data_IF_230076638318
#
_entry.id   IF_230076638318
#
_cell.length_a   1.000
_cell.length_b   1.000
_cell.length_c   1.000
_cell.angle_alpha   90.00
_cell.angle_beta   90.00
_cell.angle_gamma   90.00
#
_symmetry.space_group_name_H-M   'P 1'
#
loop_
_entity.id
_entity.type
_entity.pdbx_description
1 polymer ?
#
# COMPACT_ATOMS: atom_id res chain seq x y z
N UNK A 1 -20.10 -12.97 -4.40
CA UNK A 1 -19.46 -12.36 -5.43
C UNK A 1 -19.56 -10.66 -4.79
N UNK A 2 -20.26 -10.38 -5.41
CA UNK A 2 -20.54 -8.93 -5.28
C UNK A 2 -20.44 -8.26 -3.60
N UNK A 3 -20.88 -9.21 -2.95
CA UNK A 3 -20.72 -9.01 -1.02
C UNK A 3 -19.17 -8.90 -0.98
N UNK A 4 -18.76 -9.89 -1.25
CA UNK A 4 -17.27 -10.15 -1.16
C UNK A 4 -16.50 -9.16 -1.74
N UNK A 5 -16.50 -8.77 -2.93
CA UNK A 5 -16.01 -7.44 -3.82
C UNK A 5 -16.13 -6.26 -2.70
N UNK A 6 -17.46 -5.91 -2.36
CA UNK A 6 -17.75 -4.78 -1.79
C UNK A 6 -16.82 -4.27 -0.25
N UNK A 7 -16.81 -6.00 0.44
CA UNK A 7 -15.46 -5.87 1.50
C UNK A 7 -14.74 -5.89 0.88
N UNK A 8 -13.47 -6.50 0.04
CA UNK A 8 -12.25 -6.36 -0.13
C UNK A 8 -12.37 -5.28 -0.13
N UNK A 9 -12.92 -4.39 -1.04
CA UNK A 9 -12.50 -3.29 -2.28
C UNK A 9 -12.59 -2.09 -0.71
N UNK A 10 -13.60 -2.02 0.54
CA UNK A 10 -13.64 -1.24 1.38
C UNK A 10 -12.47 -1.61 2.35
N UNK A 11 -11.77 -2.89 2.52
CA UNK A 11 -10.16 -2.88 3.41
C UNK A 11 -9.03 -2.60 2.59
N UNK A 12 -8.90 -2.55 1.16
CA UNK A 12 -8.12 -1.43 0.27
C UNK A 12 -7.88 -0.44 0.52
N UNK A 13 -9.64 -0.11 0.82
CA UNK A 13 -9.48 1.92 0.78
C UNK A 13 -9.20 2.52 2.23
N UNK A 14 -9.50 1.60 2.92
CA UNK A 14 -9.18 1.80 4.57
C UNK A 14 -7.74 1.75 4.68
N UNK A 15 -6.80 0.75 4.38
CA UNK A 15 -5.69 1.10 4.29
C UNK A 15 -5.23 1.53 3.70
N UNK A 16 -5.69 3.15 3.07
CA UNK A 16 -5.24 4.24 2.12
C UNK A 16 -6.23 5.54 2.71
N UNK A 17 -6.85 5.39 2.80
CA UNK A 17 -7.63 6.85 3.20
C UNK A 17 -8.52 6.61 4.49
N UNK A 18 -8.04 5.58 5.35
CA UNK A 18 -8.79 5.32 6.96
C UNK A 18 -10.24 4.76 6.66
N UNK A 19 -10.79 4.41 7.80
CA UNK A 19 -12.27 3.63 7.27
C UNK A 19 -12.64 4.77 7.30
N UNK A 20 -14.08 4.23 6.87
CA UNK A 20 -15.67 5.27 6.04
C UNK A 20 -16.08 5.17 7.34
N UNK A 21 -16.90 6.14 7.90
CA UNK A 21 -18.07 6.32 9.10
C UNK A 21 -17.61 5.53 10.15
N UNK A 22 -18.35 4.83 11.09
CA UNK A 22 -18.08 4.50 12.43
C UNK A 22 -17.10 3.06 12.53
N UNK A 23 -17.60 2.45 10.91
CA UNK A 23 -17.05 0.87 11.64
C UNK A 23 -15.75 0.70 10.88
N UNK A 24 -14.72 -0.18 11.12
CA UNK A 24 -13.15 -0.32 10.81
C UNK A 24 -12.66 -1.97 10.56
N UNK A 25 -12.17 -2.08 9.65
CA UNK A 25 -11.99 -3.38 9.44
C UNK A 25 -10.99 -3.90 10.10
N UNK A 26 -9.67 -3.40 10.63
CA UNK A 26 -8.37 -3.46 11.38
C UNK A 26 -7.76 -2.53 11.26
N UNK A 27 -8.45 -1.04 11.23
CA UNK A 27 -7.64 -0.31 11.66
C UNK A 27 -8.44 0.86 13.29
N UNK A 28 -7.35 1.81 13.72
CA UNK A 28 -8.33 2.66 14.48
C UNK A 28 -9.15 3.50 13.81
N UNK A 29 -10.38 4.27 14.32
CA UNK A 29 -11.05 5.06 13.80
C UNK A 29 -10.40 6.37 13.88
N UNK A 30 -9.44 6.88 14.15
CA UNK A 30 -8.60 7.83 14.46
C UNK A 30 -8.34 8.34 12.74
N UNK A 31 -7.81 9.90 12.66
CA UNK A 31 -7.78 10.75 11.42
C UNK A 31 -6.34 10.24 11.26
N UNK A 32 -5.79 9.45 11.57
CA UNK A 32 -4.21 9.12 10.82
C UNK A 32 -3.99 7.80 10.48
N UNK A 33 -5.30 7.01 10.85
CA UNK A 33 -5.53 5.59 10.46
C UNK A 33 -5.14 5.17 9.04
N UNK A 34 -5.02 5.66 8.09
CA UNK A 34 -4.81 5.51 6.74
C UNK A 34 -3.35 6.15 6.50
N UNK A 35 -2.85 5.22 5.27
CA UNK A 35 -1.64 5.62 4.41
C UNK A 35 -1.72 7.05 4.20
N UNK A 36 -2.39 7.51 3.44
CA UNK A 36 -2.46 8.95 2.88
C UNK A 36 -2.52 9.78 4.03
N UNK A 37 -2.95 10.15 5.18
CA UNK A 37 -2.83 10.92 6.34
C UNK A 37 -1.36 10.90 6.91
N UNK A 38 -1.27 9.30 7.10
CA UNK A 38 0.01 9.12 8.72
C UNK A 38 1.45 10.03 7.53
N UNK A 39 1.29 9.41 6.01
CA UNK A 39 2.93 9.55 5.50
C UNK A 39 2.54 11.14 5.22
N UNK A 40 1.67 12.04 5.41
CA UNK A 40 1.72 13.33 5.79
C UNK A 40 2.45 14.00 6.83
N UNK A 41 2.91 13.04 7.34
CA UNK A 41 3.69 13.86 9.23
C UNK A 41 4.99 13.70 8.85
N UNK A 42 5.28 12.65 8.03
CA UNK A 42 6.17 12.27 7.88
C UNK A 42 7.37 12.56 6.23
N UNK A 43 8.85 13.64 7.01
CA UNK A 43 9.55 14.38 6.17
C UNK A 43 10.39 13.43 6.10
N UNK A 44 11.21 13.81 4.59
CA UNK A 44 11.97 13.05 3.69
C UNK A 44 12.60 13.03 4.32
N UNK A 45 13.88 13.44 5.73
CA UNK A 45 14.29 13.11 6.39
C UNK A 45 14.11 11.94 7.22
N UNK A 46 12.71 11.60 8.07
CA UNK A 46 12.31 10.56 8.69
C UNK A 46 12.17 9.37 8.15
N UNK A 47 12.00 9.72 6.91
CA UNK A 47 11.17 8.55 5.44
C UNK A 47 12.70 8.16 5.59
N UNK A 48 14.03 9.05 5.69
CA UNK A 48 15.27 7.92 5.28
C UNK A 48 15.92 7.21 6.43
N UNK A 49 15.22 7.58 7.50
CA UNK A 49 15.99 7.12 8.64
C UNK A 49 15.81 5.49 8.92
N UNK A 50 16.80 4.49 8.75
CA UNK A 50 16.39 3.15 9.03
C UNK A 50 15.88 2.86 10.32
N UNK A 51 15.13 2.36 10.50
CA UNK A 51 14.97 1.51 11.67
C UNK A 51 13.60 0.32 11.25
N UNK A 52 14.50 -0.58 12.58
CA UNK A 52 14.10 -2.09 12.56
C UNK A 52 14.62 -2.81 10.35
N UNK A 53 16.06 -2.67 10.35
CA UNK A 53 16.30 -3.08 9.12
C UNK A 53 16.06 -1.80 7.55
N UNK A 54 15.20 -1.66 7.66
CA UNK A 54 14.50 -0.79 6.74
C UNK A 54 13.98 1.12 7.07
N UNK A 55 13.88 1.75 5.94
CA UNK A 55 12.87 2.98 6.33
C UNK A 55 11.48 2.69 5.56
N UNK A 56 10.89 4.23 5.89
CA UNK A 56 9.81 4.20 5.62
C UNK A 56 9.51 4.26 4.02
N UNK A 57 10.74 4.97 3.40
CA UNK A 57 11.29 5.34 1.98
C UNK A 57 10.60 4.05 1.29
N UNK A 58 11.90 3.24 2.32
CA UNK A 58 12.04 1.56 1.52
C UNK A 58 10.69 0.81 1.81
N UNK A 59 9.69 1.31 2.62
CA UNK A 59 8.58 0.31 2.99
C UNK A 59 7.64 1.16 1.58
N UNK A 60 7.46 2.04 1.49
CA UNK A 60 6.72 2.80 0.43
C UNK A 60 6.95 2.99 -0.93
N UNK A 61 8.34 2.55 -1.19
CA UNK A 61 9.02 2.25 -2.64
C UNK A 61 8.61 0.22 -2.94
N UNK A 62 8.66 -0.16 -1.93
CA UNK A 62 8.04 -1.74 -2.14
C UNK A 62 6.79 -1.65 -1.98
N UNK A 63 5.90 -0.82 -1.29
CA UNK A 63 4.78 -1.18 -1.51
C UNK A 63 4.27 -0.60 -2.66
N UNK A 64 4.57 0.52 -2.84
CA UNK A 64 3.95 0.93 -4.36
C UNK A 64 4.94 0.04 -6.30
N UNK A 65 5.65 -0.82 -5.48
CA UNK A 65 6.22 -1.97 -6.23
C UNK A 65 5.03 -2.93 -6.33
N UNK A 66 4.46 -3.27 -5.63
CA UNK A 66 3.53 -4.45 -5.01
C UNK A 66 2.44 -4.16 -5.87
N UNK A 67 1.90 -3.04 -5.57
CA UNK A 67 0.49 -2.54 -6.41
C UNK A 67 0.79 -2.70 -7.33
N UNK A 68 1.78 -1.71 -7.99
CA UNK A 68 1.79 -1.79 -9.20
C UNK A 68 1.67 -3.16 -10.48
N UNK A 69 2.83 -4.60 -9.87
CA UNK A 69 3.12 -5.70 -10.33
C UNK A 69 1.73 -6.47 -9.96
N UNK A 70 0.82 -6.49 -8.89
CA UNK A 70 -0.57 -6.85 -8.70
C UNK A 70 -1.45 -6.46 -9.39
N UNK A 71 -1.70 -4.80 -9.85
CA UNK A 71 -2.84 -4.50 -11.13
C UNK A 71 -2.53 -5.16 -12.12
N UNK A 72 -0.82 -5.26 -12.65
CA UNK A 72 -0.93 -5.86 -14.12
C UNK A 72 -1.03 -7.39 -14.24
N UNK A 73 -0.91 -8.26 -13.15
CA UNK A 73 -1.45 -9.45 -13.31
C UNK A 73 -2.39 -9.87 -12.88
N UNK A 74 -3.50 -8.68 -12.01
CA UNK A 74 -4.82 -9.15 -12.44
C UNK A 74 -5.49 -8.91 -13.74
N UNK A 75 -4.74 -7.92 -14.73
CA UNK A 75 -5.56 -7.62 -16.18
C UNK A 75 -4.73 -8.59 -16.66
N UNK A 76 -3.99 -9.88 -16.36
CA UNK A 76 -3.22 -11.27 -17.77
C UNK A 76 -2.06 -10.67 -17.88
N UNK A 77 -1.49 -9.48 -17.45
CA UNK A 77 0.28 -9.15 -17.56
C UNK A 77 1.44 -9.90 -16.83
N UNK A 78 1.07 -11.31 -16.84
CA UNK A 78 2.25 -12.00 -15.78
C UNK A 78 4.03 -12.35 -15.79
N UNK A 79 3.87 -11.23 -16.62
CA UNK A 79 5.56 -10.76 -16.84
C UNK A 79 6.31 -10.79 -15.22
N UNK A 80 7.11 -11.93 -14.70
CA UNK A 80 7.91 -11.76 -13.84
C UNK A 80 8.74 -10.39 -13.23
N UNK A 81 8.45 -9.77 -12.03
CA UNK A 81 9.12 -8.67 -11.88
C UNK A 81 10.19 -9.01 -11.09
N UNK A 82 11.65 -7.74 -11.53
CA UNK A 82 12.80 -8.12 -10.43
C UNK A 82 12.47 -7.68 -8.85
N UNK A 83 12.42 -8.64 -8.00
CA UNK A 83 11.83 -8.74 -6.98
C UNK A 83 12.65 -7.47 -5.96
N UNK A 84 14.33 -8.10 -6.11
CA UNK A 84 14.68 -7.03 -5.32
C UNK A 84 15.04 -5.80 -5.87
N UNK A 85 14.72 -5.53 -6.50
CA UNK A 85 14.61 -3.60 -6.84
C UNK A 85 13.64 -3.19 -6.15
N UNK A 86 12.69 -3.49 -6.13
CA UNK A 86 11.10 -3.10 -4.95
C UNK A 86 12.29 -2.72 -3.40
N UNK A 87 13.27 -2.95 -3.37
CA UNK A 87 13.95 -3.17 -2.63
C UNK A 87 15.05 -1.53 -2.26
N UNK A 88 15.45 -1.11 -3.76
CA UNK A 88 16.24 -0.52 -4.22
C UNK A 88 16.68 1.23 -3.33
N UNK A 89 15.18 1.73 -3.48
CA UNK A 89 15.26 3.21 -2.68
C UNK A 89 15.22 2.72 -0.75
N UNK A 90 16.13 3.25 -0.30
CA UNK A 90 15.89 3.38 1.58
C UNK A 90 16.21 4.70 1.87
N UNK A 91 16.93 5.96 1.17
CA UNK A 91 16.72 7.42 1.39
C UNK A 91 15.87 7.67 0.79
N UNK A 92 15.95 9.49 0.81
CA UNK A 92 14.99 10.29 -0.15
C UNK A 92 15.02 11.53 -0.19
N UNK A 93 15.35 12.60 -0.72
CA UNK A 93 15.10 13.96 -0.83
C UNK A 93 13.81 14.46 -1.18
N UNK A 94 13.61 15.92 -0.47
CA UNK A 94 12.03 16.07 -0.40
C UNK A 94 11.78 16.25 -1.71
N UNK A 95 11.68 16.19 -2.89
CA UNK A 95 11.41 15.99 -3.61
C UNK A 95 11.12 14.11 -4.64
N UNK A 96 11.91 13.78 -3.96
CA UNK A 96 11.90 12.23 -4.31
C UNK A 96 10.92 11.83 -3.10
N UNK A 97 10.86 11.93 -2.37
CA UNK A 97 9.72 12.00 -0.95
C UNK A 97 8.20 12.11 -1.65
N UNK A 98 7.88 13.59 -1.99
CA UNK A 98 6.76 13.74 -2.48
C UNK A 98 6.87 12.96 -3.79
N UNK A 99 7.43 12.82 -4.66
CA UNK A 99 7.18 12.29 -5.68
C UNK A 99 6.82 10.38 -5.47
N UNK A 100 7.84 9.85 -4.75
CA UNK A 100 7.21 8.56 -4.36
C UNK A 100 5.87 8.49 -3.48
N UNK A 101 5.29 9.34 -2.80
CA UNK A 101 4.08 8.90 -2.10
C UNK A 101 3.17 9.52 -3.48
N UNK A 102 3.32 10.39 -3.98
CA UNK A 102 2.19 10.35 -5.50
C UNK A 102 2.30 8.98 -6.29
N UNK A 103 3.29 8.07 -6.55
CA UNK A 103 3.50 7.05 -7.25
C UNK A 103 2.85 5.82 -6.62
N UNK A 104 2.97 6.15 -5.11
CA UNK A 104 1.96 4.89 -4.26
C UNK A 104 0.59 5.04 -4.34
N UNK A 105 0.20 6.23 -4.38
CA UNK A 105 -1.55 6.94 -4.35
C UNK A 105 -2.07 6.31 -5.49
N UNK A 106 -1.16 6.88 -6.79
CA UNK A 106 -1.42 6.16 -8.02
C UNK A 106 -1.59 4.75 -8.32
N UNK A 107 -0.28 4.12 -7.93
CA UNK A 107 -0.22 2.35 -8.26
C UNK A 107 -1.60 1.90 -7.39
N UNK A 108 -1.45 2.87 -5.70
CA UNK A 108 -3.06 1.73 -5.33
C UNK A 108 -4.44 1.91 -6.16
N UNK A 109 -4.72 3.25 -7.30
CA UNK A 109 -5.88 3.06 -7.47
C UNK A 109 -5.96 2.50 -8.46
N UNK A 110 -4.93 2.36 -9.67
CA UNK A 110 -4.68 1.70 -10.75
C UNK A 110 -5.11 0.25 -9.86
N UNK A 111 -4.65 -0.62 -9.19
CA UNK A 111 -4.61 -1.75 -8.62
C UNK A 111 -5.98 -2.19 -7.85
N UNK A 112 -6.41 -0.92 -7.40
CA UNK A 112 -7.95 -1.01 -6.92
C UNK A 112 -8.95 -1.11 -7.91
N UNK A 113 -9.01 -0.29 -9.37
CA UNK A 113 -9.68 -0.29 -10.09
C UNK A 113 -9.34 -1.68 -10.80
N UNK A 114 -8.26 -2.06 -10.60
CA UNK A 114 -7.92 -3.53 -11.31
C UNK A 114 -8.81 -4.82 -10.14
N UNK A 115 -8.58 -5.18 -9.20
CA UNK A 115 -9.78 -5.88 -8.07
C UNK A 115 -11.11 -5.65 -8.39
N UNK A 116 -11.70 -4.11 -8.73
CA UNK A 116 -12.74 -3.78 -8.83
C UNK A 116 -13.51 -4.96 -9.89
N UNK A 117 -12.12 -4.39 -11.28
CA UNK A 117 -13.13 -5.01 -12.75
C UNK A 117 -12.69 -7.25 -12.40
N UNK A 118 -11.95 -7.18 -11.97
CA UNK A 118 -10.69 -8.79 -12.67
C UNK A 118 -10.89 -9.28 -11.61
N UNK A 119 -10.57 -9.38 -10.28
CA UNK A 119 -10.58 -10.54 -9.01
C UNK A 119 -11.13 -11.66 -9.20
N UNK A 120 -12.49 -11.87 -9.05
CA UNK A 120 -13.11 -12.60 -9.54
C UNK A 120 -12.96 -13.49 -10.93
N UNK A 121 -12.83 -13.06 -11.63
CA UNK A 121 -12.54 -13.46 -13.34
C UNK A 121 -11.81 -15.22 -13.38
N UNK A 122 -10.95 -15.01 -12.02
CA UNK A 122 -10.04 -16.34 -12.08
C UNK A 122 -9.94 -16.65 -10.60
N UNK A 123 -9.62 -18.12 -9.97
CA UNK A 123 -9.13 -18.30 -8.82
C UNK A 123 -7.94 -17.57 -8.56
N UNK A 124 -6.76 -17.49 -9.48
CA UNK A 124 -5.14 -16.98 -9.03
C UNK A 124 -5.85 -15.18 -9.04
N UNK A 125 -7.05 -15.02 -9.98
CA UNK A 125 -6.64 -13.33 -9.44
C UNK A 125 -7.72 -13.19 -8.09
N UNK A 126 -8.76 -13.92 -7.48
CA UNK A 126 -9.51 -13.85 -6.16
C UNK A 126 -8.17 -14.08 -5.36
N UNK A 127 -7.03 -14.74 -5.25
CA UNK A 127 -5.47 -14.77 -4.36
C UNK A 127 -4.50 -13.81 -4.50
N UNK A 128 -4.58 -13.25 -5.54
CA UNK A 128 -4.04 -12.30 -5.51
C UNK A 128 -4.72 -10.82 -5.01
N UNK A 129 -5.87 -10.56 -5.06
CA UNK A 129 -6.26 -9.85 -4.47
C UNK A 129 -6.58 -9.44 -3.10
N UNK A 130 -6.41 -10.82 -2.55
CA UNK A 130 -7.17 -11.47 -1.42
C UNK A 130 -5.66 -10.76 -0.63
N UNK A 131 -4.44 -11.05 -1.57
CA UNK A 131 -2.91 -11.38 -0.81
C UNK A 131 -2.73 -9.88 -0.88
N UNK A 132 -2.68 -9.02 -1.66
CA UNK A 132 -2.44 -7.64 -2.05
C UNK A 132 -3.22 -7.06 -0.56
N UNK A 133 -4.15 -6.82 0.04
CA UNK A 133 -5.21 -6.64 0.46
C UNK A 133 -4.35 -7.13 1.83
N UNK A 134 -3.93 -8.47 1.88
CA UNK A 134 -3.43 -8.51 3.41
C UNK A 134 -1.70 -7.94 3.49
N UNK A 135 -1.28 -7.58 2.55
CA UNK A 135 0.34 -7.14 1.71
C UNK A 135 -0.09 -5.81 2.17
N UNK A 136 -0.99 -5.07 2.11
CA UNK A 136 -0.86 -3.06 2.20
C UNK A 136 -0.62 -3.40 3.96
N UNK A 137 -1.98 -4.06 4.39
CA UNK A 137 -2.36 -3.74 5.91
C UNK A 137 -0.88 -3.98 6.61
N UNK A 138 0.13 -5.36 5.93
CA UNK A 138 0.97 -6.05 6.56
C UNK A 138 2.37 -4.87 6.40
N UNK A 139 2.64 -4.08 5.45
CA UNK A 139 2.94 -2.88 5.07
C UNK A 139 2.92 -1.42 5.82
N UNK A 140 1.18 -1.36 5.69
CA UNK A 140 0.98 -0.68 6.98
C UNK A 140 1.03 -0.35 8.19
N UNK A 141 0.99 -1.51 8.97
CA UNK A 141 1.29 -2.18 10.39
C UNK A 141 3.36 -0.95 10.74
N UNK A 142 3.71 -1.94 9.68
CA UNK A 142 5.63 -1.72 9.67
C UNK A 142 5.65 -0.34 9.57
N UNK A 143 5.41 0.41 9.06
CA UNK A 143 5.22 1.97 8.59
C UNK A 143 4.85 2.47 9.68
N UNK A 144 3.88 2.42 10.16
CA UNK A 144 3.24 2.60 11.56
C UNK A 144 3.92 2.99 12.45
N UNK A 145 4.74 1.67 12.97
CA UNK A 145 5.80 1.45 14.21
C UNK A 145 6.72 1.77 14.03
N UNK A 146 7.73 2.13 12.53
CA UNK A 146 8.36 2.77 12.60
C UNK A 146 8.27 4.85 12.68
N UNK A 147 7.01 4.82 12.31
CA UNK A 147 6.63 6.24 12.23
C UNK A 147 6.37 6.73 13.90
N UNK A 148 5.85 5.79 14.83
CA UNK A 148 6.12 6.09 15.83
C UNK A 148 7.41 6.16 16.75
N UNK A 149 8.32 5.15 16.32
CA UNK A 149 10.07 5.54 16.66
C UNK A 149 10.39 6.13 16.47
N UNK A 150 9.91 7.20 14.79
CA UNK A 150 10.80 8.33 14.73
C UNK A 150 10.65 9.36 14.97
N UNK A 151 9.15 9.39 15.85
CA UNK A 151 8.51 10.60 16.22
C UNK A 151 7.97 11.76 15.24
#
# INVERSE_FOLDING_TARGET
QEVLLAHLLAILREGVDGPVGEFAYFSDSGPASGLRALLKTVSAEKASQKIAGNSVAAQVHHLTFSLSVTAKWLRGDRTRPDWDSSWDVSEVTSEAWDTLQYKLFNAFEECYMAVESDVFETDMNAGLGLGMAAHLIYHLGAIRQKCMVIG
#
